data_IF_198080456489
#
_entry.id   IF_198080456489
#
_cell.length_a   1.000
_cell.length_b   1.000
_cell.length_c   1.000
_cell.angle_alpha   90.00
_cell.angle_beta   90.00
_cell.angle_gamma   90.00
#
_symmetry.space_group_name_H-M   'P 1'
#
loop_
_entity.id
_entity.type
_entity.pdbx_description
1 polymer ?
#
# COMPACT_ATOMS: atom_id res chain seq x y z
N UNK A 1 -0.91 -19.85 4.00
CA UNK A 1 -1.87 -18.26 3.91
C UNK A 1 -1.28 -17.18 3.55
N UNK A 2 -1.12 -16.55 2.83
CA UNK A 2 -0.29 -15.68 2.37
C UNK A 2 -1.48 -14.50 2.85
N UNK A 3 -0.43 -12.86 3.65
CA UNK A 3 -1.11 -11.80 3.13
C UNK A 3 -0.69 -10.79 2.34
N UNK A 4 -1.81 -9.87 1.85
CA UNK A 4 -1.44 -8.68 0.91
C UNK A 4 -0.84 -7.68 1.44
N UNK A 5 0.18 -6.80 1.11
CA UNK A 5 1.48 -6.45 1.51
C UNK A 5 0.67 -4.84 2.33
N UNK A 6 -0.17 -4.71 2.32
CA UNK A 6 -1.03 -3.48 3.23
C UNK A 6 -1.60 -4.54 4.61
N UNK A 7 -1.78 -5.36 4.71
CA UNK A 7 -2.21 -6.06 5.72
C UNK A 7 -0.94 -6.43 6.60
N UNK A 8 0.03 -6.56 5.97
CA UNK A 8 1.43 -7.41 6.57
C UNK A 8 1.77 -5.42 7.34
N UNK A 9 1.88 -4.81 6.77
CA UNK A 9 2.13 -3.22 7.27
C UNK A 9 1.46 -2.59 8.02
N UNK A 10 0.12 -3.24 8.18
CA UNK A 10 -0.94 -3.19 9.32
C UNK A 10 -0.55 -3.55 10.62
N UNK A 11 -0.02 -5.24 10.12
CA UNK A 11 0.16 -5.80 11.41
C UNK A 11 1.94 -5.68 11.82
N UNK A 12 2.37 -4.59 11.51
CA UNK A 12 3.98 -4.39 11.75
C UNK A 12 3.37 -2.90 12.61
N UNK A 13 2.94 -1.78 12.23
CA UNK A 13 2.47 -0.74 12.65
C UNK A 13 2.02 -1.25 14.26
N UNK A 14 0.63 -2.33 14.56
CA UNK A 14 0.46 -2.80 15.63
C UNK A 14 1.45 -3.14 16.65
N UNK A 15 2.95 -3.31 16.02
CA UNK A 15 3.87 -4.01 16.70
C UNK A 15 5.32 -2.82 17.20
N UNK A 16 4.99 -1.49 16.80
CA UNK A 16 5.92 -0.79 16.58
C UNK A 16 7.10 -0.87 15.32
N UNK A 17 6.81 -1.44 15.25
CA UNK A 17 7.59 -1.62 13.62
C UNK A 17 7.28 -0.84 12.50
N UNK A 18 8.18 0.05 12.08
CA UNK A 18 8.49 1.17 11.09
C UNK A 18 8.05 0.77 9.67
N UNK A 19 7.17 1.13 9.44
CA UNK A 19 6.42 0.98 7.69
C UNK A 19 5.98 2.31 6.98
N UNK A 20 6.20 2.42 5.80
CA UNK A 20 5.42 3.52 5.46
C UNK A 20 4.03 3.57 5.16
N UNK A 21 3.58 4.97 5.73
CA UNK A 21 2.10 4.85 5.74
C UNK A 21 1.67 4.76 4.16
N UNK A 22 0.04 4.01 4.11
CA UNK A 22 -0.37 3.97 3.27
C UNK A 22 -1.61 3.06 3.30
N UNK A 23 -2.90 3.71 2.20
CA UNK A 23 -3.68 2.73 2.03
C UNK A 23 -4.50 1.88 1.23
N UNK A 24 -5.29 1.36 1.52
CA UNK A 24 -5.93 -0.16 0.82
C UNK A 24 -6.65 0.82 0.18
N UNK A 25 -6.43 0.83 -1.72
CA UNK A 25 -7.84 1.39 -2.23
C UNK A 25 -8.50 0.37 -3.22
N UNK A 26 -9.62 0.29 -3.50
CA UNK A 26 -10.31 -0.20 -4.27
C UNK A 26 -10.79 0.78 -5.95
N UNK A 27 -10.92 1.62 -5.54
CA UNK A 27 -11.72 2.65 -6.53
C UNK A 27 -10.22 3.68 -7.15
N UNK A 28 -9.93 4.17 -7.92
CA UNK A 28 -9.30 5.22 -8.10
C UNK A 28 -9.65 6.65 -7.26
N UNK A 29 -10.82 6.94 -7.15
CA UNK A 29 -11.28 7.93 -6.26
C UNK A 29 -10.77 7.87 -4.58
N UNK A 30 -11.01 6.55 -4.00
CA UNK A 30 -9.88 6.38 -3.33
C UNK A 30 -8.32 6.44 -2.92
N UNK A 31 -8.05 6.06 -4.29
CA UNK A 31 -6.33 6.54 -4.29
C UNK A 31 -6.30 7.98 -4.45
N UNK A 32 -6.97 8.61 -4.99
CA UNK A 32 -6.76 10.12 -4.83
C UNK A 32 -6.88 10.76 -3.58
N UNK A 33 -7.76 10.49 -2.76
CA UNK A 33 -8.29 10.73 -1.22
C UNK A 33 -6.88 10.43 -0.14
N UNK A 34 -6.20 9.18 -0.75
CA UNK A 34 -5.72 8.81 -0.21
C UNK A 34 -3.90 9.54 -0.02
N UNK A 35 -3.94 9.97 -1.49
CA UNK A 35 -2.78 10.72 -2.08
C UNK A 35 -2.61 11.86 -0.83
N UNK A 36 -3.90 12.51 -1.41
CA UNK A 36 -4.06 13.45 0.14
C UNK A 36 -4.01 13.86 1.33
N UNK A 37 -4.11 12.80 1.79
CA UNK A 37 -3.70 11.92 3.13
C UNK A 37 -2.30 11.91 3.70
N UNK A 38 -1.98 11.14 2.66
CA UNK A 38 -0.31 11.04 2.47
C UNK A 38 0.32 12.14 2.74
N UNK A 39 0.04 13.18 1.91
CA UNK A 39 0.19 14.56 1.66
C UNK A 39 1.42 14.73 0.35
N UNK A 40 2.25 15.97 0.20
CA UNK A 40 3.51 16.04 -1.17
C UNK A 40 4.17 14.91 -0.75
N UNK A 41 3.88 14.44 -2.34
CA UNK A 41 5.15 13.41 -3.07
C UNK A 41 6.33 13.28 -2.66
N UNK A 42 7.15 12.33 -3.51
CA UNK A 42 6.06 11.61 -4.68
C UNK A 42 5.86 10.42 -3.76
N UNK A 43 4.59 9.73 -4.08
CA UNK A 43 3.37 8.50 -3.96
C UNK A 43 4.15 7.05 -4.37
N UNK A 44 3.47 5.83 -4.23
CA UNK A 44 3.53 4.69 -5.01
C UNK A 44 2.59 4.28 -4.83
N UNK A 45 1.79 4.03 -6.04
CA UNK A 45 0.45 2.80 -6.18
C UNK A 45 1.05 1.29 -6.33
N UNK A 46 0.67 0.57 -5.96
CA UNK A 46 0.71 -0.93 -5.93
C UNK A 46 -0.13 -2.05 -5.89
N UNK A 47 -0.28 -2.49 -6.96
CA UNK A 47 -1.18 -3.95 -6.72
C UNK A 47 -0.95 -4.67 -5.94
N UNK A 48 -2.36 -5.30 -4.76
CA UNK A 48 -2.25 -5.74 -3.70
C UNK A 48 -2.98 -7.50 -4.61
N UNK A 49 -1.98 -8.09 -4.59
CA UNK A 49 -1.91 -9.41 -5.27
C UNK A 49 -0.73 -10.65 -4.10
N UNK A 50 -1.24 -11.43 -3.94
CA UNK A 50 -0.02 -12.77 -3.04
C UNK A 50 0.74 -12.94 -4.30
N UNK A 51 1.70 -11.89 -5.02
CA UNK A 51 3.00 -12.46 -5.59
C UNK A 51 3.79 -11.20 -5.65
N UNK A 52 5.14 -12.11 -5.78
CA UNK A 52 6.18 -10.86 -5.85
C UNK A 52 6.61 -10.24 -7.63
N UNK A 53 7.30 -9.08 -7.79
CA UNK A 53 7.57 -9.38 -9.29
C UNK A 53 6.84 -8.12 -9.70
N UNK A 54 5.74 -7.35 -8.93
CA UNK A 54 4.60 -6.18 -9.32
C UNK A 54 4.89 -5.26 -10.28
N UNK A 55 6.23 -4.52 -9.91
CA UNK A 55 7.02 -3.68 -10.23
C UNK A 55 7.37 -3.38 -11.89
N UNK A 56 8.37 -5.02 -11.99
CA UNK A 56 8.78 -5.73 -13.41
C UNK A 56 7.58 -5.72 -14.02
N UNK A 57 6.13 -6.30 -13.73
CA UNK A 57 5.10 -6.48 -14.87
C UNK A 57 4.23 -5.46 -15.15
N UNK A 58 4.82 -4.00 -14.36
CA UNK A 58 3.65 -3.03 -14.49
C UNK A 58 2.53 -2.92 -13.96
N UNK A 59 2.21 -3.91 -12.84
CA UNK A 59 1.01 -3.68 -11.97
C UNK A 59 1.50 -3.21 -10.45
#
# INVERSE_FOLDING_TARGET
MNLHEYQAKQLFARYGLPAPVGYACTTPREAEEAASKIGAGPWVVKCQVHAGGRGKAGV
#
